data_IF_159500150912
#
_entry.id   IF_159500150912
#
_cell.length_a   1.000
_cell.length_b   1.000
_cell.length_c   1.000
_cell.angle_alpha   90.00
_cell.angle_beta   90.00
_cell.angle_gamma   90.00
#
_symmetry.space_group_name_H-M   'P 1'
#
loop_
_entity.id
_entity.type
_entity.pdbx_description
1 polymer ?
#
# COMPACT_ATOMS: atom_id res chain seq x y z
N UNK A 1 33.96 -42.85 -73.71
CA UNK A 1 33.05 -43.48 -73.83
C UNK A 1 32.29 -43.27 -71.91
N UNK A 2 32.07 -42.45 -71.47
CA UNK A 2 30.78 -42.17 -70.51
C UNK A 2 31.53 -42.96 -69.10
N UNK A 3 31.64 -41.99 -68.18
CA UNK A 3 31.56 -42.36 -66.71
C UNK A 3 31.57 -41.11 -65.78
N UNK A 4 30.18 -40.84 -65.78
CA UNK A 4 29.83 -39.29 -64.92
C UNK A 4 30.61 -39.55 -63.24
N UNK A 5 31.09 -38.12 -63.09
CA UNK A 5 30.99 -38.00 -61.88
C UNK A 5 30.97 -37.10 -61.30
N UNK A 6 30.48 -37.17 -60.31
CA UNK A 6 29.60 -35.69 -59.55
C UNK A 6 30.88 -34.69 -59.03
N UNK A 7 30.60 -33.55 -59.02
CA UNK A 7 30.81 -32.26 -58.25
C UNK A 7 30.11 -31.21 -58.38
N UNK A 8 28.74 -31.11 -57.77
CA UNK A 8 28.63 -29.35 -57.67
C UNK A 8 28.52 -29.06 -56.01
N UNK A 9 29.48 -28.49 -55.75
CA UNK A 9 29.45 -27.62 -54.64
C UNK A 9 28.08 -27.72 -54.01
N UNK A 10 27.89 -28.18 -52.67
CA UNK A 10 26.69 -27.61 -51.26
C UNK A 10 26.97 -26.05 -50.89
N UNK A 11 26.03 -25.69 -51.68
CA UNK A 11 25.61 -24.51 -51.26
C UNK A 11 24.68 -24.32 -50.04
N UNK A 12 26.10 -23.91 -49.07
CA UNK A 12 26.00 -22.80 -48.04
C UNK A 12 23.98 -22.78 -47.95
N UNK A 13 23.73 -22.50 -46.75
CA UNK A 13 23.77 -22.01 -45.13
C UNK A 13 22.75 -20.90 -46.14
N UNK A 14 21.29 -20.42 -45.89
CA UNK A 14 20.65 -19.53 -45.67
C UNK A 14 19.34 -19.75 -45.68
N UNK A 15 18.98 -20.97 -44.35
CA UNK A 15 17.23 -21.07 -44.24
C UNK A 15 17.11 -20.01 -43.08
N UNK A 16 16.40 -18.83 -43.74
CA UNK A 16 15.88 -17.66 -43.10
C UNK A 16 15.11 -18.26 -41.65
N UNK A 17 15.96 -17.89 -40.47
CA UNK A 17 15.21 -17.92 -38.87
C UNK A 17 13.98 -17.31 -39.14
N UNK A 18 12.73 -17.86 -39.43
CA UNK A 18 11.57 -17.59 -39.36
C UNK A 18 10.86 -17.60 -38.25
N UNK A 19 11.39 -17.38 -36.97
CA UNK A 19 10.89 -17.72 -35.43
C UNK A 19 11.46 -16.39 -34.97
N UNK A 20 11.79 -15.18 -35.78
CA UNK A 20 11.78 -13.59 -34.93
C UNK A 20 10.64 -13.71 -34.19
N UNK A 21 11.13 -14.18 -32.41
CA UNK A 21 11.45 -13.48 -31.87
C UNK A 21 9.57 -12.91 -31.10
N UNK A 22 8.70 -14.01 -30.21
CA UNK A 22 7.97 -13.12 -29.21
C UNK A 22 8.52 -12.93 -28.23
N UNK A 23 9.01 -11.85 -28.27
CA UNK A 23 10.04 -11.90 -26.84
C UNK A 23 9.42 -10.58 -26.62
N UNK A 24 8.35 -10.52 -25.36
CA UNK A 24 8.38 -9.99 -24.24
C UNK A 24 8.27 -8.32 -24.26
N UNK A 25 7.11 -7.58 -24.94
CA UNK A 25 7.06 -6.47 -24.53
C UNK A 25 6.12 -6.36 -23.77
N UNK A 26 6.21 -6.91 -22.19
CA UNK A 26 6.05 -6.54 -21.12
C UNK A 26 6.42 -5.47 -20.70
N UNK A 27 6.43 -4.31 -21.33
CA UNK A 27 6.52 -2.63 -20.72
C UNK A 27 5.96 -3.10 -18.98
N UNK A 28 6.84 -3.31 -18.24
CA UNK A 28 7.40 -2.79 -16.98
C UNK A 28 6.82 -1.51 -16.93
N UNK A 29 5.64 -1.18 -16.60
CA UNK A 29 5.30 0.17 -15.98
C UNK A 29 5.44 0.24 -14.57
N UNK A 30 6.86 0.85 -14.35
CA UNK A 30 7.08 0.87 -13.53
C UNK A 30 6.13 2.14 -12.76
N UNK A 31 5.14 2.00 -11.95
CA UNK A 31 4.56 3.04 -11.19
C UNK A 31 5.16 3.46 -10.11
N UNK A 32 6.48 4.21 -10.52
CA UNK A 32 6.84 5.40 -10.10
C UNK A 32 6.07 6.95 -10.07
N UNK A 33 5.40 7.09 -8.96
CA UNK A 33 4.58 8.08 -8.74
C UNK A 33 5.74 8.61 -7.72
N UNK A 34 5.29 10.38 -8.14
CA UNK A 34 6.16 11.61 -7.33
C UNK A 34 5.90 11.16 -6.22
N UNK A 35 7.25 11.26 -5.22
CA UNK A 35 6.79 11.12 -3.59
C UNK A 35 7.32 12.72 -3.13
N UNK A 36 6.59 13.28 -2.36
CA UNK A 36 6.87 14.39 -1.59
C UNK A 36 7.27 14.08 -0.29
N UNK A 37 8.34 14.82 0.36
CA UNK A 37 9.28 14.83 0.88
C UNK A 37 9.07 16.45 2.00
N UNK A 38 9.30 15.82 2.84
CA UNK A 38 9.21 16.89 4.50
C UNK A 38 10.08 16.65 5.34
N UNK A 39 11.05 17.45 5.80
CA UNK A 39 12.16 17.13 6.52
C UNK A 39 12.00 17.50 8.30
N UNK A 40 12.61 17.69 9.00
CA UNK A 40 12.85 18.36 10.49
C UNK A 40 11.26 18.19 11.09
N UNK A 41 11.69 19.80 11.60
CA UNK A 41 10.54 20.02 12.81
C UNK A 41 9.20 20.08 12.20
N UNK A 42 8.85 20.87 11.27
CA UNK A 42 7.57 20.57 10.71
C UNK A 42 7.24 19.13 10.17
N UNK A 43 7.71 18.60 9.39
CA UNK A 43 7.69 16.80 9.79
C UNK A 43 6.82 15.94 10.47
N UNK A 44 7.91 16.58 11.79
CA UNK A 44 7.15 16.11 12.81
C UNK A 44 6.11 16.59 13.58
N UNK A 45 6.20 18.29 13.22
CA UNK A 45 4.83 18.63 13.67
C UNK A 45 3.23 18.49 12.98
N UNK A 46 3.67 18.07 11.77
CA UNK A 46 1.87 17.69 11.16
C UNK A 46 2.02 16.05 11.69
N UNK A 47 3.00 15.19 11.73
CA UNK A 47 2.51 13.66 12.72
C UNK A 47 2.20 14.19 14.11
N UNK A 48 2.73 15.30 14.63
CA UNK A 48 2.09 14.78 16.44
C UNK A 48 0.77 15.02 16.41
N UNK A 49 0.16 16.51 14.99
CA UNK A 49 -1.37 16.86 14.88
C UNK A 49 -2.08 15.61 14.35
N UNK A 50 -1.96 14.81 13.87
CA UNK A 50 -2.23 13.75 13.56
C UNK A 50 -2.47 12.60 14.94
N UNK A 51 -1.80 12.29 15.56
CA UNK A 51 -1.49 11.63 16.60
C UNK A 51 -2.70 12.22 18.13
N UNK A 52 -2.10 13.62 18.04
CA UNK A 52 -2.96 14.35 19.08
C UNK A 52 -4.92 14.03 18.66
N UNK A 53 -4.82 14.31 17.46
CA UNK A 53 -6.29 14.25 17.11
C UNK A 53 -6.92 12.87 17.13
N UNK A 54 -6.26 12.25 16.82
CA UNK A 54 -6.44 10.61 16.96
C UNK A 54 -6.56 10.18 18.62
N UNK A 55 -5.65 10.79 19.43
CA UNK A 55 -5.67 10.48 20.78
C UNK A 55 -7.32 10.66 21.45
N UNK A 56 -7.43 12.37 20.78
CA UNK A 56 -8.33 13.18 21.30
C UNK A 56 -9.93 12.65 20.93
N UNK A 57 -9.71 11.96 20.55
CA UNK A 57 -10.98 10.90 19.68
C UNK A 57 -11.05 9.33 20.67
N UNK A 58 -9.75 9.19 20.55
CA UNK A 58 -10.16 8.47 21.73
C UNK A 58 -10.42 7.98 23.03
N UNK A 59 -10.05 9.19 24.30
CA UNK A 59 -9.56 9.27 25.07
C UNK A 59 -11.16 9.24 25.62
N UNK A 60 -12.12 9.82 25.02
CA UNK A 60 -13.62 10.11 25.23
C UNK A 60 -13.86 9.18 26.01
N UNK A 61 -13.35 7.67 25.12
CA UNK A 61 -14.17 6.13 24.93
C UNK A 61 -13.62 5.50 26.54
N UNK A 62 -12.52 6.07 27.19
CA UNK A 62 -11.59 5.67 28.33
C UNK A 62 -12.35 5.43 29.70
N UNK A 63 -12.14 4.27 30.23
CA UNK A 63 -13.08 4.21 32.09
C UNK A 63 -14.28 3.82 32.36
N UNK A 64 -14.92 3.43 33.44
CA UNK A 64 -15.96 3.22 33.36
C UNK A 64 -17.01 4.42 33.31
N UNK A 65 -16.39 5.18 33.01
CA UNK A 65 -17.36 6.85 32.69
C UNK A 65 -17.17 7.30 31.52
N UNK A 66 -16.52 6.43 30.40
CA UNK A 66 -16.13 6.88 28.97
C UNK A 66 -17.35 6.54 28.23
N UNK A 67 -17.59 7.78 27.07
CA UNK A 67 -18.64 8.77 26.99
C UNK A 67 -19.17 7.58 24.82
N UNK A 68 -19.83 7.73 24.67
CA UNK A 68 -20.29 7.08 23.18
C UNK A 68 -19.57 8.36 22.53
N UNK A 69 -18.91 7.84 21.31
CA UNK A 69 -18.29 8.00 19.91
C UNK A 69 -19.56 7.24 18.66
N UNK A 70 -19.67 8.52 18.06
CA UNK A 70 -20.64 7.89 16.94
C UNK A 70 -19.45 7.81 16.07
N UNK A 71 -19.66 6.68 14.58
CA UNK A 71 -18.56 6.64 13.37
C UNK A 71 -19.74 6.13 12.30
N UNK A 72 -19.58 6.91 11.64
CA UNK A 72 -20.50 7.29 10.42
C UNK A 72 -20.02 5.68 9.43
N UNK A 73 -21.22 5.20 8.95
CA UNK A 73 -21.24 3.98 8.38
C UNK A 73 -21.24 4.21 6.63
N UNK A 74 -20.61 3.52 5.54
CA UNK A 74 -20.77 4.09 4.40
C UNK A 74 -22.35 3.20 3.99
N UNK A 75 -23.14 2.67 4.71
CA UNK A 75 -24.32 1.92 4.14
C UNK A 75 -25.00 1.58 5.63
N UNK A 76 -26.43 1.99 5.91
CA UNK A 76 -27.25 1.73 6.83
C UNK A 76 -26.67 2.68 8.33
N UNK A 77 -27.15 2.30 9.41
CA UNK A 77 -27.26 3.45 10.36
C UNK A 77 -26.08 4.03 10.85
N UNK A 78 -25.69 4.84 11.33
CA UNK A 78 -24.40 5.19 12.27
C UNK A 78 -24.27 3.99 13.40
N UNK A 79 -22.90 3.66 13.81
CA UNK A 79 -21.90 2.89 14.94
C UNK A 79 -21.70 3.64 15.98
N UNK A 80 -22.67 3.32 17.11
CA UNK A 80 -22.43 3.98 18.25
C UNK A 80 -21.56 2.89 19.31
N UNK A 81 -20.17 3.35 19.36
CA UNK A 81 -19.07 2.43 20.39
C UNK A 81 -18.27 3.04 21.72
N UNK A 82 -18.16 2.13 22.16
CA UNK A 82 -17.36 3.14 23.33
C UNK A 82 -16.06 2.13 23.36
N UNK A 83 -15.63 1.09 22.14
CA UNK A 83 -14.33 0.72 22.12
C UNK A 83 -13.73 1.89 21.42
N UNK A 84 -12.16 1.94 22.05
CA UNK A 84 -11.40 2.69 21.25
C UNK A 84 -10.38 2.12 20.45
N UNK A 85 -10.66 1.02 20.40
CA UNK A 85 -9.65 0.75 19.30
C UNK A 85 -10.59 0.35 17.84
N UNK A 86 -11.75 0.13 17.90
CA UNK A 86 -12.82 0.48 17.06
C UNK A 86 -12.70 1.84 16.52
N UNK A 87 -12.59 2.68 17.25
CA UNK A 87 -13.04 4.29 16.88
C UNK A 87 -11.34 4.40 16.07
N UNK A 88 -10.45 3.99 16.76
CA UNK A 88 -8.65 4.50 16.08
C UNK A 88 -8.98 3.77 14.73
N UNK A 89 -9.55 2.32 14.59
CA UNK A 89 -9.41 2.13 13.07
C UNK A 89 -10.18 2.85 12.29
N UNK A 90 -11.31 3.58 12.43
CA UNK A 90 -12.36 4.64 12.03
C UNK A 90 -11.86 6.03 10.97
N UNK A 91 -10.56 6.04 11.80
CA UNK A 91 -10.12 7.38 11.78
C UNK A 91 -9.18 7.39 10.40
N UNK A 92 -9.51 8.57 9.24
CA UNK A 92 -8.35 8.41 8.15
C UNK A 92 -8.47 9.83 7.95
N UNK A 93 -7.22 10.42 7.40
CA UNK A 93 -6.45 11.58 7.20
C UNK A 93 -6.51 11.86 6.38
N UNK A 94 -6.63 12.70 5.25
CA UNK A 94 -6.73 13.12 4.17
C UNK A 94 -5.36 13.81 3.80
N UNK A 95 -4.57 14.43 4.55
CA UNK A 95 -3.25 14.78 5.21
C UNK A 95 -2.44 13.45 4.96
N UNK A 96 -1.25 13.09 4.20
CA UNK A 96 -0.19 11.86 3.82
C UNK A 96 0.21 11.68 5.22
N UNK A 97 0.77 13.12 5.59
CA UNK A 97 1.91 13.39 6.85
C UNK A 97 1.23 12.91 8.02
N UNK A 98 0.25 13.45 8.30
CA UNK A 98 -0.69 13.44 9.55
C UNK A 98 -1.31 12.10 9.21
N UNK A 99 -1.64 11.51 8.72
CA UNK A 99 -2.03 10.24 8.58
C UNK A 99 -0.67 8.71 8.92
N UNK A 100 0.21 9.39 8.04
CA UNK A 100 1.55 8.37 8.69
C UNK A 100 1.46 8.36 10.69
N UNK A 101 1.65 9.48 10.83
CA UNK A 101 1.67 9.16 12.36
C UNK A 101 0.52 8.82 13.09
N UNK A 102 -1.01 9.22 12.85
CA UNK A 102 -2.14 8.46 13.27
C UNK A 102 -1.92 7.05 12.79
N UNK A 103 -1.84 6.76 11.56
CA UNK A 103 -1.19 5.23 11.55
C UNK A 103 -0.35 4.19 12.78
N UNK A 104 0.62 5.21 12.63
CA UNK A 104 1.67 4.69 13.32
C UNK A 104 1.41 4.24 14.92
N UNK A 105 0.08 5.26 15.28
CA UNK A 105 -0.04 4.87 16.65
C UNK A 105 -1.48 3.70 16.78
N UNK A 106 -2.06 3.97 15.56
CA UNK A 106 -3.12 2.63 15.11
C UNK A 106 -1.93 0.98 15.42
N UNK A 107 -1.00 1.19 14.89
CA UNK A 107 -0.20 -0.15 14.83
C UNK A 107 0.06 -0.80 16.11
N UNK A 108 0.68 0.11 16.83
CA UNK A 108 0.54 -0.31 18.17
C UNK A 108 -0.45 -0.62 19.17
N UNK A 109 -1.45 0.20 18.96
CA UNK A 109 -2.57 -0.28 19.55
C UNK A 109 -3.44 -1.66 19.61
N UNK A 110 -3.40 -1.95 18.09
CA UNK A 110 -3.61 -3.04 17.28
C UNK A 110 -3.01 -4.16 17.83
N UNK A 111 -1.28 -3.80 18.06
CA UNK A 111 -0.81 -5.16 18.52
C UNK A 111 -0.87 -5.32 20.05
N UNK A 112 -0.76 -4.53 20.78
CA UNK A 112 -1.44 -4.36 22.27
C UNK A 112 -2.84 -5.36 22.10
N UNK A 113 -3.89 -4.75 21.72
CA UNK A 113 -5.03 -5.68 21.92
C UNK A 113 -5.15 -6.86 20.96
N UNK A 114 -4.36 -7.51 20.26
CA UNK A 114 -3.96 -8.80 19.92
C UNK A 114 -3.53 -9.81 21.20
N UNK A 115 -2.69 -9.03 21.77
CA UNK A 115 -1.86 -9.38 22.60
C UNK A 115 -2.57 -9.80 24.04
N UNK A 116 -3.47 -8.24 24.55
CA UNK A 116 -3.70 -8.95 25.79
C UNK A 116 -5.72 -8.67 25.35
N UNK A 117 -6.07 -7.95 24.33
CA UNK A 117 -7.70 -8.67 24.11
C UNK A 117 -8.23 -6.96 24.36
N UNK A 118 -7.74 -6.38 25.21
CA UNK A 118 -7.96 -4.77 25.78
C UNK A 118 -7.00 -3.83 25.34
#
# INVERSE_FOLDING_TARGET
MYRLAVNIATKSRVARNSAQQISSNLRWNRNYAAKDIKFGVDARALMLRGVEELADAVKVTMGPKGRNVVIEQSYGAPKVTKDGVTVAKSIEFKDRVKNVGASLVKQVANATNDVAGD
#
